data_IF_689195134121
#
_entry.id   IF_689195134121
#
_cell.length_a   1.000
_cell.length_b   1.000
_cell.length_c   1.000
_cell.angle_alpha   90.00
_cell.angle_beta   90.00
_cell.angle_gamma   90.00
#
_symmetry.space_group_name_H-M   'P 1'
#
loop_
_entity.id
_entity.type
_entity.pdbx_description
1 polymer ?
#
# COMPACT_ATOMS: atom_id res chain seq x y z
N UNK A 1 18.11 -2.17 -19.31
CA UNK A 1 18.41 -1.86 -17.99
C UNK A 1 17.63 -1.26 -16.73
N UNK A 2 17.09 -0.16 -17.29
CA UNK A 2 15.71 0.18 -16.68
C UNK A 2 14.92 -0.67 -15.86
N UNK A 3 14.20 -1.58 -16.29
CA UNK A 3 13.29 -2.67 -15.59
C UNK A 3 14.00 -3.13 -14.96
N UNK A 4 15.20 -3.79 -15.47
CA UNK A 4 15.90 -5.23 -14.48
C UNK A 4 16.06 -4.67 -13.34
N UNK A 5 16.82 -3.37 -12.89
CA UNK A 5 16.90 -1.57 -11.63
C UNK A 5 15.72 -1.58 -11.05
N UNK A 6 14.47 -1.22 -11.59
CA UNK A 6 13.41 -1.52 -10.95
C UNK A 6 12.59 -2.81 -10.32
N UNK A 7 13.25 -3.92 -11.18
CA UNK A 7 12.81 -4.93 -10.05
C UNK A 7 13.43 -5.75 -9.07
N UNK A 8 15.06 -5.02 -9.53
CA UNK A 8 15.84 -5.20 -8.36
C UNK A 8 15.74 -4.32 -6.95
N UNK A 9 15.30 -2.94 -7.53
CA UNK A 9 14.80 -2.24 -6.40
C UNK A 9 13.56 -2.82 -5.58
N UNK A 10 12.20 -3.33 -6.97
CA UNK A 10 11.29 -3.59 -5.51
C UNK A 10 11.52 -5.10 -4.55
N UNK A 11 12.49 -5.92 -5.10
CA UNK A 11 12.93 -6.95 -4.11
C UNK A 11 13.55 -6.64 -3.13
N UNK A 12 14.70 -5.37 -3.85
CA UNK A 12 15.26 -4.77 -1.95
C UNK A 12 14.35 -4.25 -0.96
N UNK A 13 13.37 -3.41 -1.73
CA UNK A 13 12.44 -2.52 -0.89
C UNK A 13 11.33 -3.75 0.32
N UNK A 14 11.45 -4.94 -0.53
CA UNK A 14 10.22 -5.48 0.06
C UNK A 14 10.75 -6.95 1.18
N UNK A 15 12.24 -7.28 0.30
CA UNK A 15 12.56 -8.54 1.13
C UNK A 15 13.76 -7.92 2.12
N UNK A 16 14.10 -6.96 1.97
CA UNK A 16 15.42 -6.65 2.68
C UNK A 16 16.83 -7.33 2.85
N UNK A 17 17.22 -7.94 1.42
CA UNK A 17 17.88 -8.75 1.91
C UNK A 17 19.13 -8.25 2.01
N UNK A 18 19.38 -6.95 2.55
CA UNK A 18 20.75 -6.92 3.34
C UNK A 18 20.38 -6.40 4.68
N UNK A 19 19.51 -6.04 5.10
CA UNK A 19 19.14 -6.63 6.54
C UNK A 19 19.50 -7.76 7.10
N UNK A 20 19.19 -9.26 6.12
CA UNK A 20 20.23 -10.18 6.56
C UNK A 20 21.17 -10.45 6.39
N UNK A 21 21.67 -10.08 5.35
CA UNK A 21 23.34 -10.38 4.56
C UNK A 21 23.96 -8.97 5.69
N UNK A 22 24.48 -8.99 7.29
CA UNK A 22 24.76 -7.89 7.68
C UNK A 22 25.63 -7.03 7.34
N UNK A 23 26.86 -7.80 6.47
CA UNK A 23 28.20 -7.52 6.18
C UNK A 23 27.65 -6.25 4.62
N UNK A 24 26.56 -6.58 4.55
CA UNK A 24 26.28 -5.78 3.14
C UNK A 24 24.65 -4.58 3.91
N UNK A 25 24.62 -4.92 4.89
CA UNK A 25 24.11 -3.80 5.54
C UNK A 25 25.08 -2.02 5.75
N UNK A 26 25.57 -2.42 5.89
CA UNK A 26 26.91 -1.30 5.97
C UNK A 26 27.21 -0.49 5.09
N UNK A 27 27.12 -0.66 3.77
CA UNK A 27 27.22 -0.19 2.18
C UNK A 27 25.97 0.56 1.76
N UNK A 28 25.12 0.45 2.64
CA UNK A 28 23.88 1.38 1.73
C UNK A 28 22.97 0.43 0.55
N UNK A 29 23.44 -0.69 0.49
CA UNK A 29 23.12 -1.41 -0.84
C UNK A 29 21.64 -0.61 -1.85
N UNK A 30 20.85 -0.86 -0.73
CA UNK A 30 19.33 -0.71 -0.95
C UNK A 30 19.41 1.05 -1.46
N UNK A 31 19.57 1.62 -0.72
CA UNK A 31 20.03 2.89 -1.52
C UNK A 31 20.59 3.26 -2.70
N UNK A 32 21.87 2.81 -2.88
CA UNK A 32 22.51 2.44 -4.10
C UNK A 32 21.61 2.51 -5.16
N UNK A 33 20.90 0.99 -5.00
CA UNK A 33 20.01 0.09 -6.35
C UNK A 33 19.40 1.32 -6.21
N UNK A 34 18.41 2.09 -5.65
CA UNK A 34 17.70 3.59 -5.43
C UNK A 34 18.21 4.42 -6.36
N UNK A 35 19.06 4.67 -6.04
CA UNK A 35 19.91 5.86 -7.06
C UNK A 35 19.89 5.48 -8.08
N UNK A 36 20.91 4.30 -8.78
CA UNK A 36 21.24 3.54 -9.76
C UNK A 36 19.66 3.69 -10.44
N UNK A 37 18.46 3.62 -10.01
CA UNK A 37 17.47 3.12 -10.59
C UNK A 37 16.54 4.44 -11.04
N UNK A 38 17.10 5.48 -10.37
CA UNK A 38 16.73 7.05 -10.53
C UNK A 38 17.43 7.54 -11.24
N UNK A 39 18.70 7.26 -11.57
CA UNK A 39 19.60 8.09 -12.53
C UNK A 39 19.54 7.56 -13.80
N UNK A 40 19.33 6.51 -14.08
CA UNK A 40 18.77 5.38 -15.20
C UNK A 40 17.65 5.95 -16.14
N UNK A 41 16.91 6.18 -15.24
CA UNK A 41 15.22 6.99 -15.21
C UNK A 41 15.43 8.21 -15.67
N UNK A 42 16.33 8.87 -15.17
CA UNK A 42 15.97 10.93 -15.27
C UNK A 42 15.88 10.68 -17.01
N UNK A 43 17.11 10.38 -17.81
CA UNK A 43 17.45 10.63 -19.32
C UNK A 43 15.82 10.32 -20.27
N UNK A 44 14.78 9.04 -19.88
CA UNK A 44 13.47 8.98 -20.28
C UNK A 44 12.92 10.18 -19.98
N UNK A 45 13.01 10.10 -18.74
CA UNK A 45 11.63 10.99 -17.78
C UNK A 45 10.93 11.82 -18.61
N UNK A 46 12.21 12.99 -19.33
CA UNK A 46 11.16 14.33 -19.80
C UNK A 46 10.72 13.97 -21.07
N UNK A 47 11.14 12.94 -21.75
CA UNK A 47 10.92 12.55 -23.01
C UNK A 47 9.39 11.55 -22.53
N UNK A 48 9.18 11.50 -21.43
CA UNK A 48 7.22 11.06 -21.42
C UNK A 48 6.44 11.63 -20.89
N UNK A 49 5.00 11.70 -21.12
CA UNK A 49 3.91 12.33 -21.43
C UNK A 49 3.64 11.58 -20.01
N UNK A 50 4.45 11.71 -18.73
CA UNK A 50 4.20 11.34 -17.79
C UNK A 50 3.98 12.44 -16.68
N UNK A 51 5.60 12.90 -17.54
CA UNK A 51 5.71 14.50 -16.31
C UNK A 51 4.24 15.46 -16.45
N UNK A 52 3.38 15.36 -17.57
CA UNK A 52 2.41 16.13 -17.65
C UNK A 52 0.96 15.72 -16.85
N UNK A 53 1.12 14.67 -16.31
CA UNK A 53 -0.26 14.27 -15.27
C UNK A 53 -0.35 14.83 -14.20
N UNK A 54 -1.69 15.04 -14.06
CA UNK A 54 -2.09 15.40 -12.68
C UNK A 54 -1.11 14.52 -11.54
N UNK A 55 -1.25 13.21 -11.08
CA UNK A 55 -0.30 12.45 -10.69
C UNK A 55 1.44 12.80 -10.65
N UNK A 56 1.61 13.42 -11.37
CA UNK A 56 3.46 13.65 -11.74
C UNK A 56 3.74 14.70 -10.68
N UNK A 57 2.33 16.06 -11.23
CA UNK A 57 2.43 17.01 -10.24
C UNK A 57 1.98 17.15 -8.95
N UNK A 58 0.97 16.16 -8.27
CA UNK A 58 0.84 15.62 -7.09
C UNK A 58 2.28 15.18 -6.34
N UNK A 59 2.41 14.35 -7.52
CA UNK A 59 4.39 13.72 -6.42
C UNK A 59 4.68 15.11 -5.99
N UNK A 60 4.90 15.89 -7.22
CA UNK A 60 6.05 17.19 -7.22
C UNK A 60 5.84 17.96 -5.87
N UNK A 61 4.58 18.37 -5.75
CA UNK A 61 4.39 18.88 -4.84
C UNK A 61 4.09 18.32 -3.36
N UNK A 62 4.22 16.69 -3.41
CA UNK A 62 4.09 15.78 -2.21
C UNK A 62 5.60 16.11 -1.70
N UNK A 63 6.39 15.88 -2.45
CA UNK A 63 7.78 15.72 -2.38
C UNK A 63 8.12 17.02 -1.50
N UNK A 64 7.64 18.58 -2.52
CA UNK A 64 7.67 19.62 -1.84
C UNK A 64 7.41 19.93 -0.73
N UNK A 65 6.39 19.26 -0.19
CA UNK A 65 5.17 19.43 1.33
C UNK A 65 6.61 18.47 2.17
N UNK A 66 7.19 17.33 2.09
CA UNK A 66 8.13 16.64 2.94
C UNK A 66 9.03 17.59 3.12
N UNK A 67 9.61 18.23 2.22
CA UNK A 67 10.52 18.56 2.35
C UNK A 67 10.77 20.05 2.92
N UNK A 68 9.24 20.83 2.70
CA UNK A 68 9.16 22.08 3.74
C UNK A 68 8.50 21.61 5.25
N UNK A 69 7.79 20.89 5.29
CA UNK A 69 7.49 20.72 6.71
C UNK A 69 8.52 20.55 7.56
N UNK A 70 9.57 19.76 7.42
CA UNK A 70 10.93 19.90 8.04
C UNK A 70 11.71 20.85 8.03
N UNK A 71 12.05 21.45 6.94
CA UNK A 71 12.12 22.72 7.04
C UNK A 71 11.50 24.42 7.72
N UNK A 72 10.10 24.07 7.72
CA UNK A 72 9.37 24.95 8.71
C UNK A 72 9.72 24.99 9.93
N UNK A 73 10.45 23.60 10.70
CA UNK A 73 10.93 23.39 12.07
C UNK A 73 12.15 24.13 12.13
N UNK A 74 12.80 24.47 11.19
CA UNK A 74 13.83 25.38 11.09
C UNK A 74 15.13 24.08 10.81
N UNK A 75 15.28 22.78 10.96
CA UNK A 75 16.27 22.30 10.42
C UNK A 75 16.65 21.21 9.06
N UNK A 76 17.48 22.29 8.47
CA UNK A 76 17.50 22.27 6.99
C UNK A 76 18.39 20.75 7.06
N UNK A 77 19.15 20.56 7.81
CA UNK A 77 20.05 18.98 7.32
C UNK A 77 18.67 18.00 7.66
N UNK A 78 17.53 18.11 8.41
CA UNK A 78 16.52 17.63 8.44
C UNK A 78 15.59 17.40 7.23
N UNK A 79 15.74 18.02 6.27
CA UNK A 79 15.01 18.23 5.59
C UNK A 79 15.19 17.52 4.33
N UNK A 80 16.72 17.58 3.79
CA UNK A 80 17.39 16.85 3.22
C UNK A 80 17.79 15.22 3.60
N UNK A 81 17.26 14.76 4.83
CA UNK A 81 17.07 13.74 5.50
C UNK A 81 15.62 13.22 5.26
N UNK A 82 14.92 13.56 5.34
CA UNK A 82 13.30 13.42 5.00
C UNK A 82 13.14 13.47 3.36
N UNK A 83 13.92 14.39 2.59
CA UNK A 83 13.84 13.83 1.20
C UNK A 83 14.15 12.74 0.31
N UNK A 84 15.59 12.36 0.86
CA UNK A 84 16.41 10.71 0.70
C UNK A 84 15.22 9.71 1.32
N UNK A 85 14.57 10.09 2.07
CA UNK A 85 13.68 8.73 2.63
C UNK A 85 12.29 8.96 2.23
N UNK A 86 11.85 9.91 1.40
CA UNK A 86 10.59 10.48 0.65
C UNK A 86 10.83 9.64 -0.59
N UNK A 87 11.57 10.30 -1.34
CA UNK A 87 12.23 10.08 -2.79
C UNK A 87 11.77 8.80 -3.45
N UNK A 88 12.48 8.17 -3.11
CA UNK A 88 12.78 6.40 -3.39
C UNK A 88 11.33 5.98 -3.20
N UNK A 89 10.31 5.76 -2.28
CA UNK A 89 9.28 5.45 -2.28
C UNK A 89 8.14 6.35 -3.07
N UNK A 90 8.11 7.58 -3.50
CA UNK A 90 7.37 8.46 -4.26
C UNK A 90 7.88 7.86 -6.19
N UNK A 91 8.86 7.64 -6.34
CA UNK A 91 9.72 7.48 -7.64
C UNK A 91 9.41 5.94 -7.82
N UNK A 92 9.07 5.02 -7.09
CA UNK A 92 8.12 3.75 -7.57
C UNK A 92 7.28 4.16 -8.60
N UNK A 93 6.23 5.31 -8.53
CA UNK A 93 5.13 5.50 -9.38
C UNK A 93 6.27 5.56 -10.98
N UNK A 94 7.14 6.59 -11.10
CA UNK A 94 7.97 6.65 -12.43
C UNK A 94 8.42 5.21 -12.78
N UNK A 95 8.63 4.93 -11.34
CA UNK A 95 10.03 3.36 -12.56
C UNK A 95 8.50 2.48 -13.02
N UNK A 96 7.49 2.46 -12.50
CA UNK A 96 6.39 1.23 -12.75
C UNK A 96 6.15 2.37 -14.22
N UNK A 97 5.81 3.43 -14.17
CA UNK A 97 5.09 4.20 -15.36
C UNK A 97 6.33 3.88 -17.12
N UNK A 98 7.74 4.51 -16.17
CA UNK A 98 8.37 4.68 -17.62
C UNK A 98 8.81 3.15 -18.05
N UNK A 99 9.21 1.65 -17.19
CA UNK A 99 9.53 0.99 -16.97
C UNK A 99 8.74 -0.43 -17.48
N UNK A 100 7.61 -0.54 -16.56
CA UNK A 100 6.51 -1.38 -17.19
C UNK A 100 5.72 -1.20 -18.18
N UNK A 101 6.06 -0.96 -19.50
CA UNK A 101 5.27 -0.08 -20.56
C UNK A 101 4.93 -1.32 -21.20
N UNK A 102 4.69 -2.58 -20.92
CA UNK A 102 3.91 -3.43 -21.80
C UNK A 102 3.63 -4.79 -20.50
N UNK A 103 2.84 -5.36 -21.28
CA UNK A 103 1.74 -6.52 -20.53
C UNK A 103 2.46 -7.45 -19.99
N UNK A 104 3.61 -7.77 -20.32
CA UNK A 104 4.58 -8.96 -19.75
C UNK A 104 5.53 -8.34 -18.73
N UNK A 105 6.05 -7.21 -18.70
CA UNK A 105 6.50 -6.63 -17.69
C UNK A 105 5.91 -6.15 -16.62
N UNK A 106 4.21 -5.69 -16.82
CA UNK A 106 3.48 -5.41 -15.76
C UNK A 106 3.21 -6.96 -15.21
N UNK A 107 3.21 -8.29 -15.64
CA UNK A 107 2.98 -9.36 -15.62
C UNK A 107 4.01 -9.78 -14.51
N UNK A 108 5.53 -9.67 -15.18
CA UNK A 108 6.72 -9.88 -14.61
C UNK A 108 6.43 -9.24 -12.89
N UNK A 109 5.97 -7.62 -12.62
CA UNK A 109 5.64 -7.28 -11.56
C UNK A 109 4.85 -7.99 -10.37
N UNK A 110 3.87 -8.18 -11.08
CA UNK A 110 2.41 -8.70 -10.42
C UNK A 110 3.18 -10.53 -9.96
N UNK A 111 4.65 -11.29 -10.60
CA UNK A 111 5.42 -12.25 -10.16
C UNK A 111 6.15 -12.09 -9.08
N UNK A 112 6.45 -10.82 -9.35
CA UNK A 112 7.22 -10.50 -8.48
C UNK A 112 6.91 -10.14 -6.85
N UNK A 113 5.87 -9.20 -7.27
CA UNK A 113 4.85 -9.30 -5.39
C UNK A 113 4.57 -10.19 -5.47
N UNK A 114 3.43 -11.13 -5.62
CA UNK A 114 3.37 -12.54 -5.38
C UNK A 114 4.62 -13.56 -5.00
N UNK A 115 5.05 -13.50 -5.73
CA UNK A 115 6.65 -14.42 -4.82
C UNK A 115 7.52 -13.84 -3.75
N UNK A 116 7.33 -12.77 -3.65
CA UNK A 116 7.92 -12.18 -2.61
C UNK A 116 6.72 -11.98 -1.16
N UNK A 117 5.95 -12.02 -1.54
CA UNK A 117 4.47 -12.52 -0.40
C UNK A 117 4.51 -14.03 0.11
N UNK A 118 4.35 -14.67 -1.00
CA UNK A 118 4.66 -16.19 -0.85
C UNK A 118 5.72 -16.57 0.05
N UNK A 119 7.19 -16.23 -0.46
CA UNK A 119 8.42 -16.54 0.43
C UNK A 119 8.27 -15.78 1.90
N UNK A 120 7.55 -14.75 2.39
CA UNK A 120 7.38 -14.38 3.45
C UNK A 120 6.54 -15.38 4.13
N UNK A 121 5.43 -15.54 3.40
CA UNK A 121 4.21 -16.55 3.83
C UNK A 121 4.97 -18.15 3.97
N UNK A 122 5.27 -18.58 3.69
CA UNK A 122 6.50 -19.81 3.69
C UNK A 122 7.35 -19.50 4.79
N UNK A 123 8.47 -18.44 4.86
CA UNK A 123 9.21 -18.87 5.71
C UNK A 123 8.72 -18.62 7.21
N UNK A 124 7.97 -17.65 7.07
CA UNK A 124 7.13 -17.26 8.56
C UNK A 124 6.02 -18.37 9.11
N UNK A 125 5.68 -19.18 8.38
CA UNK A 125 5.11 -20.86 8.79
C UNK A 125 5.69 -21.76 8.63
N UNK A 126 7.22 -22.18 8.27
CA UNK A 126 7.91 -22.90 8.59
C UNK A 126 8.69 -22.68 10.18
N UNK A 127 8.63 -21.15 10.81
CA UNK A 127 9.27 -20.52 12.11
C UNK A 127 7.99 -20.77 12.50
N UNK A 128 6.83 -20.55 12.41
CA UNK A 128 5.86 -20.90 13.41
C UNK A 128 5.91 -22.49 13.77
N UNK A 129 5.92 -22.97 12.53
CA UNK A 129 6.27 -24.70 13.11
C UNK A 129 7.14 -25.47 14.22
N UNK A 130 8.38 -24.55 13.93
CA UNK A 130 9.74 -24.81 14.60
C UNK A 130 9.59 -24.18 15.78
N UNK A 131 9.06 -22.99 16.06
CA UNK A 131 8.72 -21.99 17.25
C UNK A 131 7.94 -23.08 18.47
N UNK A 132 6.49 -23.89 17.86
CA UNK A 132 5.61 -24.55 18.08
C UNK A 132 6.16 -26.23 18.72
N UNK A 133 7.11 -26.72 18.21
CA UNK A 133 7.93 -28.11 18.05
C UNK A 133 8.41 -27.78 19.87
N UNK A 134 7.98 -29.22 20.52
CA UNK A 134 9.08 -28.77 21.73
C UNK A 134 10.15 -28.87 22.03
N UNK A 135 10.86 -29.42 21.09
CA UNK A 135 12.66 -29.15 21.11
C UNK A 135 12.96 -27.72 20.29
N UNK A 136 12.09 -27.01 20.22
CA UNK A 136 12.21 -25.64 20.39
C UNK A 136 12.08 -24.55 20.83
N UNK A 137 12.10 -25.02 22.24
CA UNK A 137 10.91 -24.30 23.51
C UNK A 137 12.39 -23.83 24.63
N UNK A 138 13.43 -23.34 23.78
CA UNK A 138 14.50 -22.73 24.31
C UNK A 138 14.27 -21.52 24.87
N UNK A 139 13.24 -21.21 24.94
CA UNK A 139 12.48 -19.55 25.37
C UNK A 139 10.99 -19.13 25.37
N UNK A 140 10.12 -20.05 25.47
CA UNK A 140 8.88 -19.02 25.95
C UNK A 140 8.96 -17.86 26.05
N UNK A 141 8.44 -16.69 25.65
CA UNK A 141 8.41 -15.11 25.78
C UNK A 141 7.67 -15.02 27.77
N UNK A 142 7.12 -16.59 28.25
CA UNK A 142 6.56 -16.16 29.38
C UNK A 142 7.25 -16.75 30.27
N UNK A 143 8.41 -17.37 29.74
CA UNK A 143 9.34 -17.85 31.17
C UNK A 143 10.42 -17.18 32.08
N UNK A 144 10.13 -16.01 31.99
CA UNK A 144 11.06 -14.73 32.76
C UNK A 144 9.71 -13.99 33.60
N UNK A 145 10.01 -13.80 34.52
CA UNK A 145 9.09 -13.41 35.59
C UNK A 145 9.34 -11.55 35.64
N UNK A 146 10.19 -11.02 35.06
CA UNK A 146 10.74 -9.48 35.62
C UNK A 146 11.10 -8.22 34.03
N UNK A 147 10.57 -9.02 33.34
CA UNK A 147 11.59 -8.07 32.06
C UNK A 147 10.65 -8.58 30.73
N UNK A 148 9.37 -8.09 30.40
CA UNK A 148 8.43 -8.94 29.24
C UNK A 148 8.78 -8.26 28.23
N UNK A 149 9.00 -7.15 27.96
CA UNK A 149 9.18 -6.33 27.27
C UNK A 149 11.12 -6.38 26.36
N UNK A 150 12.03 -6.38 27.42
CA UNK A 150 13.26 -6.85 26.67
C UNK A 150 13.39 -8.40 26.31
N UNK A 151 12.66 -9.68 26.72
CA UNK A 151 12.53 -10.55 25.85
C UNK A 151 11.59 -11.18 24.33
N UNK A 152 10.74 -9.91 24.54
CA UNK A 152 9.82 -10.16 22.96
C UNK A 152 11.00 -9.28 21.94
N UNK A 153 11.83 -8.52 22.34
CA UNK A 153 12.61 -7.65 21.42
C UNK A 153 13.94 -8.68 21.22
N UNK A 154 14.63 -9.56 21.95
CA UNK A 154 15.54 -10.42 21.51
C UNK A 154 14.81 -11.39 21.21
N UNK A 155 13.19 -11.97 21.17
CA UNK A 155 12.53 -13.32 20.23
C UNK A 155 12.40 -12.63 19.06
N UNK A 156 12.32 -11.42 18.71
CA UNK A 156 11.25 -10.70 17.67
C UNK A 156 12.70 -10.80 16.45
N UNK A 157 14.28 -10.05 17.75
CA UNK A 157 15.38 -10.39 16.34
C UNK A 157 15.94 -11.84 15.92
N UNK A 158 15.44 -12.75 16.44
CA UNK A 158 15.85 -14.20 16.36
C UNK A 158 14.92 -14.59 15.15
N UNK A 159 13.29 -13.94 15.27
CA UNK A 159 13.01 -14.85 14.12
C UNK A 159 12.06 -13.27 13.82
N UNK A 160 12.73 -13.48 12.24
CA UNK A 160 12.41 -12.47 11.36
C UNK A 160 11.44 -12.40 10.44
N UNK A 161 10.51 -13.23 10.56
CA UNK A 161 9.45 -13.13 9.97
C UNK A 161 8.29 -13.80 11.24
N UNK A 162 8.58 -13.57 12.19
CA UNK A 162 7.17 -13.78 13.05
C UNK A 162 7.37 -12.20 14.15
N UNK A 163 5.81 -12.24 14.64
CA UNK A 163 5.65 -11.53 15.50
C UNK A 163 5.15 -12.03 16.95
N UNK A 164 5.66 -12.26 18.25
CA UNK A 164 5.22 -12.69 19.61
C UNK A 164 4.60 -11.16 20.36
N UNK A 165 2.75 -11.38 20.35
CA UNK A 165 2.48 -10.39 20.64
C UNK A 165 1.66 -10.71 21.94
N UNK A 166 1.28 -10.19 23.08
CA UNK A 166 0.75 -10.84 24.28
C UNK A 166 -1.18 -10.34 23.42
N UNK A 167 -1.81 -11.59 23.55
CA UNK A 167 -3.00 -10.86 23.32
C UNK A 167 -4.08 -10.64 24.61
N UNK A 168 -3.65 -11.35 25.82
CA UNK A 168 -4.17 -11.58 27.20
C UNK A 168 -3.17 -11.41 27.91
N UNK A 169 -3.14 -11.80 29.40
CA UNK A 169 -2.02 -11.86 30.78
C UNK A 169 -1.64 -13.11 30.15
N UNK A 170 -1.02 -13.50 30.20
CA UNK A 170 -0.20 -14.94 29.78
C UNK A 170 -0.54 -15.76 28.24
N UNK A 171 -1.19 -14.97 27.16
CA UNK A 171 -1.53 -15.60 26.39
C UNK A 171 -0.92 -15.02 25.51
N UNK A 172 -0.32 -15.51 24.13
CA UNK A 172 0.70 -15.19 23.23
C UNK A 172 0.27 -15.71 22.31
N UNK A 173 0.13 -14.56 20.93
CA UNK A 173 0.12 -14.84 19.40
C UNK A 173 0.97 -14.90 18.83
N UNK A 174 1.46 -15.77 17.74
CA UNK A 174 2.66 -15.41 16.86
C UNK A 174 1.99 -14.92 15.38
N UNK A 175 2.66 -13.58 14.99
CA UNK A 175 2.09 -13.13 13.71
C UNK A 175 2.91 -13.18 12.32
N UNK A 176 2.37 -13.17 11.79
CA UNK A 176 3.16 -13.65 10.79
C UNK A 176 3.44 -11.99 10.15
N UNK A 177 5.07 -11.19 9.71
CA UNK A 177 5.38 -10.17 9.16
C UNK A 177 6.26 -10.54 8.00
N UNK A 178 6.40 -9.05 7.43
CA UNK A 178 7.14 -9.09 6.19
C UNK A 178 8.62 -8.72 6.90
N UNK A 179 9.65 -8.53 6.18
CA UNK A 179 10.67 -7.85 6.55
C UNK A 179 11.12 -6.15 5.96
N UNK A 180 12.06 -5.66 6.75
CA UNK A 180 12.07 -4.13 6.51
C UNK A 180 10.91 -3.33 6.47
N UNK A 181 10.98 -2.89 5.18
CA UNK A 181 9.75 -1.66 5.31
C UNK A 181 8.58 -2.41 5.92
N UNK A 182 8.19 -3.60 5.37
CA UNK A 182 6.77 -4.25 5.89
C UNK A 182 6.85 -5.52 6.81
N UNK A 183 8.27 -5.06 7.83
CA UNK A 183 8.14 -5.53 8.94
C UNK A 183 6.83 -6.07 10.49
N UNK A 184 5.81 -4.87 10.19
CA UNK A 184 4.75 -5.07 10.90
C UNK A 184 3.41 -6.04 10.21
N UNK A 185 3.08 -6.92 11.01
CA UNK A 185 1.92 -8.14 10.58
C UNK A 185 0.99 -7.20 9.60
N UNK A 186 0.92 -5.98 10.26
CA UNK A 186 -0.91 -5.23 9.81
C UNK A 186 -0.09 -4.44 8.14
N UNK A 187 0.96 -4.40 8.08
CA UNK A 187 1.69 -3.48 6.74
C UNK A 187 1.99 -4.85 5.86
N UNK A 188 2.40 -5.83 6.14
CA UNK A 188 2.05 -7.49 5.37
C UNK A 188 0.85 -7.75 5.32
N UNK A 189 0.20 -7.38 6.15
CA UNK A 189 -1.67 -7.84 5.35
C UNK A 189 -1.43 -7.21 4.54
N UNK A 190 -1.53 -6.00 4.72
CA UNK A 190 -2.57 -4.30 3.63
C UNK A 190 -1.25 -5.05 2.32
N UNK A 191 -0.03 -5.29 1.97
CA UNK A 191 0.56 -5.99 0.78
C UNK A 191 -0.34 -6.82 0.61
N UNK A 192 -0.63 -8.01 1.20
CA UNK A 192 -1.12 -9.26 0.56
C UNK A 192 -2.27 -8.89 -0.04
N UNK A 193 -3.25 -7.83 0.83
CA UNK A 193 -4.47 -7.85 0.20
C UNK A 193 -4.64 -6.48 -1.60
N UNK A 194 -3.70 -6.53 -1.10
CA UNK A 194 -3.35 -5.46 -2.28
C UNK A 194 -3.20 -6.24 -3.74
N UNK A 195 -2.14 -7.23 -3.16
CA UNK A 195 -1.55 -8.27 -4.36
C UNK A 195 -2.62 -9.40 -4.87
N UNK A 196 -3.39 -9.68 -3.65
CA UNK A 196 -4.65 -10.94 -3.86
C UNK A 196 -5.69 -10.65 -5.49
N UNK A 197 -5.56 -9.28 -5.77
CA UNK A 197 -6.60 -8.94 -6.78
C UNK A 197 -5.65 -9.27 -8.37
N UNK A 198 -4.64 -8.46 -8.06
CA UNK A 198 -3.02 -8.41 -9.64
C UNK A 198 -3.05 -9.54 -9.96
N UNK A 199 -3.05 -10.75 -9.07
CA UNK A 199 -2.75 -12.20 -9.79
C UNK A 199 -3.84 -12.36 -10.60
N UNK A 200 -5.03 -12.17 -10.53
CA UNK A 200 -6.03 -12.13 -11.49
C UNK A 200 -5.95 -11.77 -12.78
N UNK A 201 -4.45 -10.90 -13.14
CA UNK A 201 -4.23 -10.48 -14.60
C UNK A 201 -3.53 -11.98 -15.17
N UNK A 202 -3.63 -12.98 -14.52
CA UNK A 202 -3.56 -14.25 -15.00
C UNK A 202 -4.35 -15.21 -15.56
N UNK A 203 -5.65 -14.87 -15.02
CA UNK A 203 -6.64 -15.26 -15.54
C UNK A 203 -6.94 -15.38 -17.27
N UNK A 204 -7.27 -17.06 -17.46
CA UNK A 204 -7.73 -16.97 -19.08
C UNK A 204 -8.98 -17.62 -19.13
N UNK A 205 -9.96 -17.05 -19.68
CA UNK A 205 -11.43 -17.65 -19.69
C UNK A 205 -10.91 -19.64 -20.33
N UNK A 206 -11.86 -19.99 -20.17
CA UNK A 206 -11.87 -21.21 -20.58
C UNK A 206 -11.27 -22.40 -20.26
N UNK A 207 -10.09 -21.58 -19.49
CA UNK A 207 -8.77 -22.85 -18.97
C UNK A 207 -8.37 -22.38 -17.50
N UNK A 208 -9.80 -23.91 -17.20
CA UNK A 208 -9.82 -24.07 -15.30
C UNK A 208 -8.86 -24.40 -15.16
N UNK A 209 -8.65 -25.63 -15.24
CA UNK A 209 -6.77 -26.17 -14.42
C UNK A 209 -5.73 -25.19 -14.57
N UNK A 210 -5.65 -24.29 -15.48
CA UNK A 210 -4.58 -23.46 -15.06
C UNK A 210 -5.26 -22.41 -14.54
N UNK A 211 -6.16 -21.83 -14.80
CA UNK A 211 -6.42 -20.64 -13.73
C UNK A 211 -6.13 -21.44 -12.39
N UNK A 212 -6.62 -22.85 -12.02
CA UNK A 212 -6.80 -22.92 -10.35
C UNK A 212 -5.41 -23.22 -10.42
N UNK A 213 -4.57 -23.17 -10.86
CA UNK A 213 -2.96 -23.04 -10.50
C UNK A 213 -2.39 -22.45 -10.45
N UNK A 214 -2.93 -21.26 -11.47
CA UNK A 214 -1.79 -20.17 -11.57
C UNK A 214 -2.48 -19.00 -10.46
N UNK A 215 -3.45 -18.94 -11.03
CA UNK A 215 -4.65 -17.98 -9.86
C UNK A 215 -5.25 -18.25 -8.71
N UNK A 216 -5.88 -19.02 -8.29
CA UNK A 216 -6.66 -19.65 -7.23
C UNK A 216 -5.99 -20.20 -6.30
N UNK A 217 -5.17 -21.02 -6.74
CA UNK A 217 -3.99 -21.53 -5.21
C UNK A 217 -2.96 -20.48 -4.92
N UNK A 218 -2.61 -19.71 -5.71
CA UNK A 218 -1.43 -18.36 -5.11
C UNK A 218 -2.61 -17.55 -4.30
N UNK A 219 -3.89 -17.51 -5.08
CA UNK A 219 -4.84 -16.52 -4.14
C UNK A 219 -4.99 -16.90 -2.93
N UNK A 220 -5.71 -18.26 -2.93
CA UNK A 220 -5.45 -18.96 -1.49
C UNK A 220 -4.59 -18.74 -0.53
N UNK A 221 -3.42 -19.07 -1.31
CA UNK A 221 -1.82 -18.78 -0.37
C UNK A 221 -1.75 -17.43 -0.03
N UNK A 222 -2.33 -15.98 -0.47
CA UNK A 222 -2.13 -15.52 0.06
C UNK A 222 -3.23 -14.86 0.95
N UNK A 223 -4.93 -15.13 1.19
CA UNK A 223 -5.65 -15.42 2.04
C UNK A 223 -5.23 -16.25 2.94
N UNK A 224 -4.37 -17.03 3.07
CA UNK A 224 -3.95 -17.80 4.45
C UNK A 224 -3.30 -17.04 5.25
N UNK A 225 -1.89 -16.47 3.92
CA UNK A 225 -0.96 -15.42 4.58
C UNK A 225 -1.50 -14.39 5.60
N UNK A 226 -2.68 -13.66 4.93
CA UNK A 226 -3.63 -12.56 5.56
C UNK A 226 -4.01 -13.40 6.87
N UNK A 227 -4.38 -14.04 7.01
CA UNK A 227 -5.58 -15.33 8.46
C UNK A 227 -4.23 -14.93 9.31
N UNK A 228 -2.95 -15.39 8.77
CA UNK A 228 -2.20 -15.47 9.50
C UNK A 228 -1.04 -14.18 10.49
N UNK A 229 -1.22 -12.97 9.43
CA UNK A 229 -0.66 -11.48 10.32
C UNK A 229 -1.93 -11.73 10.91
N UNK A 230 -3.40 -11.99 11.30
CA UNK A 230 -3.95 -11.53 12.54
C UNK A 230 -4.15 -10.05 12.41
N UNK A 231 -4.46 -9.61 11.13
CA UNK A 231 -4.59 -8.19 11.10
C UNK A 231 -6.02 -7.86 10.61
N UNK A 232 -6.76 -7.22 11.78
CA UNK A 232 -7.90 -6.69 11.53
C UNK A 232 -7.93 -5.46 10.58
N UNK A 233 -7.13 -4.90 10.36
CA UNK A 233 -7.29 -3.77 9.02
C UNK A 233 -7.48 -4.89 7.37
N UNK A 234 -6.29 -5.54 7.51
CA UNK A 234 -6.76 -6.60 6.49
C UNK A 234 -8.20 -7.22 6.27
N UNK A 235 -8.17 -7.80 7.37
CA UNK A 235 -9.81 -8.64 7.64
C UNK A 235 -11.15 -7.42 6.94
N UNK A 236 -10.75 -6.42 7.33
CA UNK A 236 -11.84 -5.09 6.77
C UNK A 236 -11.55 -4.48 5.28
N UNK A 237 -10.66 -4.77 5.13
CA UNK A 237 -9.78 -4.34 3.14
C UNK A 237 -10.36 -5.49 2.43
N UNK A 238 -10.43 -6.63 3.32
CA UNK A 238 -11.07 -8.19 2.20
C UNK A 238 -12.46 -8.21 2.53
N UNK A 239 -12.95 -7.43 3.22
CA UNK A 239 -14.74 -7.39 3.37
C UNK A 239 -14.92 -6.25 2.28
N UNK A 240 -14.75 -5.11 2.24
CA UNK A 240 -14.78 -4.11 1.54
C UNK A 240 -14.25 -4.81 0.22
N UNK A 241 -13.45 -5.09 -0.07
CA UNK A 241 -13.13 -5.41 -1.65
C UNK A 241 -14.47 -6.67 -1.65
N UNK A 242 -15.18 -7.68 -1.09
CA UNK A 242 -16.14 -8.37 -1.07
C UNK A 242 -17.40 -7.69 -1.60
N UNK A 243 -17.44 -6.44 -0.93
CA UNK A 243 -18.60 -5.68 -1.27
C UNK A 243 -18.17 -4.64 -2.46
N UNK A 244 -17.26 -4.28 -2.96
CA UNK A 244 -17.18 -3.76 -4.13
C UNK A 244 -17.16 -4.39 -5.00
N UNK A 245 -16.56 -6.09 -4.81
CA UNK A 245 -16.66 -6.50 -6.44
C UNK A 245 -17.67 -7.40 -6.35
N UNK A 246 -19.08 -7.74 -5.46
CA UNK A 246 -19.92 -8.19 -5.26
C UNK A 246 -21.19 -7.31 -5.79
N UNK A 247 -21.17 -5.72 -5.20
CA UNK A 247 -21.85 -4.95 -5.40
C UNK A 247 -22.81 -5.32 -7.16
N UNK A 248 -21.57 -5.66 -8.17
CA UNK A 248 -21.70 -5.20 -9.71
C UNK A 248 -22.28 -6.64 -10.00
N UNK A 249 -22.53 -7.53 -8.87
CA UNK A 249 -23.26 -8.81 -9.60
C UNK A 249 -24.08 -9.41 -9.28
N UNK A 250 -24.05 -8.81 -7.89
CA UNK A 250 -25.86 -9.51 -6.97
C UNK A 250 -26.15 -8.09 -6.23
N UNK A 251 -25.49 -7.27 -6.59
CA UNK A 251 -26.02 -5.83 -5.49
C UNK A 251 -25.53 -5.81 -4.77
N UNK A 252 -26.36 -4.43 -3.97
CA UNK A 252 -25.16 -4.07 -2.89
C UNK A 252 -25.54 -4.71 -1.79
N UNK A 253 -26.86 -4.71 -1.28
CA UNK A 253 -27.56 -5.54 0.05
C UNK A 253 -27.26 -7.03 0.22
N UNK A 254 -26.81 -7.85 -1.08
CA UNK A 254 -26.75 -9.46 -0.97
C UNK A 254 -24.93 -9.20 -0.76
N UNK A 255 -24.13 -8.29 -1.27
CA UNK A 255 -22.76 -7.83 -1.09
C UNK A 255 -22.65 -7.45 0.21
N UNK A 256 -23.29 -6.93 1.02
CA UNK A 256 -22.97 -6.13 2.35
C UNK A 256 -23.45 -7.39 3.40
N UNK A 257 -24.53 -8.45 2.73
CA UNK A 257 -24.90 -9.65 3.73
C UNK A 257 -23.98 -10.35 3.36
N UNK A 258 -23.12 -10.65 2.49
CA UNK A 258 -22.20 -11.80 2.21
C UNK A 258 -20.86 -11.36 3.12
N UNK A 259 -20.96 -9.75 2.82
CA UNK A 259 -19.20 -9.44 3.99
C UNK A 259 -19.55 -9.55 5.00
N UNK A 260 -20.69 -9.35 5.83
CA UNK A 260 -21.32 -9.54 7.05
C UNK A 260 -21.03 -10.96 7.89
N UNK A 261 -21.48 -11.55 6.39
CA UNK A 261 -21.18 -12.70 6.99
C UNK A 261 -19.95 -13.88 7.39
N UNK A 262 -18.88 -13.27 6.29
CA UNK A 262 -17.30 -13.27 6.58
C UNK A 262 -17.07 -12.89 7.26
N UNK A 263 -17.07 -11.80 8.18
CA UNK A 263 -16.99 -11.11 9.24
C UNK A 263 -17.21 -12.26 10.66
N UNK A 264 -17.98 -12.34 10.82
CA UNK A 264 -19.19 -13.37 11.15
C UNK A 264 -18.03 -15.12 11.93
N UNK A 265 -17.79 -15.58 9.88
CA UNK A 265 -17.31 -16.61 9.89
C UNK A 265 -15.55 -16.28 10.64
N UNK A 266 -15.10 -15.11 10.12
CA UNK A 266 -13.44 -14.51 10.49
C UNK A 266 -13.24 -14.96 11.79
N UNK A 267 -14.03 -13.81 12.77
CA UNK A 267 -14.25 -14.09 13.78
C UNK A 267 -14.44 -15.30 14.85
N UNK A 268 -15.15 -16.22 14.58
CA UNK A 268 -15.40 -17.39 14.58
C UNK A 268 -13.97 -18.07 14.76
N UNK A 269 -13.56 -17.83 13.98
CA UNK A 269 -12.34 -19.00 13.61
C UNK A 269 -10.94 -18.25 13.78
N UNK A 270 -11.30 -17.55 14.42
CA UNK A 270 -10.03 -16.56 15.22
C UNK A 270 -8.89 -15.50 14.65
N UNK A 271 -9.34 -14.96 13.49
CA UNK A 271 -8.66 -13.97 12.40
C UNK A 271 -7.96 -13.04 13.28
N UNK A 272 -9.16 -12.61 14.38
CA UNK A 272 -8.29 -10.95 15.40
C UNK A 272 -6.77 -12.02 16.19
N UNK A 273 -6.43 -13.05 16.48
CA UNK A 273 -5.75 -13.45 17.63
C UNK A 273 -6.55 -13.78 19.07
N UNK A 274 -7.62 -13.76 19.12
CA UNK A 274 -8.26 -13.57 20.75
C UNK A 274 -8.11 -11.69 20.90
N UNK A 275 -7.34 -10.81 20.59
CA UNK A 275 -6.79 -9.60 21.23
C UNK A 275 -8.16 -9.17 21.49
N UNK A 276 -8.42 -8.08 22.55
CA UNK A 276 -9.34 -7.79 22.90
C UNK A 276 -10.11 -6.46 21.72
N UNK A 277 -11.28 -6.69 21.23
CA UNK A 277 -12.05 -5.11 20.73
C UNK A 277 -11.57 -4.06 20.92
N UNK A 278 -11.22 -3.54 22.59
CA UNK A 278 -11.18 -2.47 23.07
C UNK A 278 -9.85 -1.69 23.05
N UNK A 279 -8.85 -2.41 22.61
CA UNK A 279 -7.72 -2.07 21.65
C UNK A 279 -7.82 -0.65 20.96
N UNK A 280 -9.12 -0.46 20.56
CA UNK A 280 -9.44 0.63 19.38
C UNK A 280 -9.64 2.05 20.15
N UNK A 281 -9.99 1.71 21.46
CA UNK A 281 -9.90 3.37 22.34
C UNK A 281 -8.57 4.05 22.29
N UNK A 282 -7.52 3.01 22.05
CA UNK A 282 -6.07 4.50 22.11
C UNK A 282 -5.65 5.12 20.96
N UNK A 283 -6.36 4.48 19.62
CA UNK A 283 -6.33 4.94 18.62
C UNK A 283 -7.40 5.95 18.14
N UNK A 284 -8.07 5.95 18.87
CA UNK A 284 -9.43 7.40 18.73
C UNK A 284 -8.20 8.77 19.59
N UNK A 285 -7.61 8.41 20.80
CA UNK A 285 -6.88 9.48 21.26
C UNK A 285 -5.88 9.62 20.24
N UNK A 286 -5.08 8.92 20.06
CA UNK A 286 -4.14 9.44 18.69
C UNK A 286 -4.59 10.46 17.71
N UNK A 287 -5.80 10.21 16.89
CA UNK A 287 -6.43 10.69 15.81
C UNK A 287 -6.56 11.96 16.59
N UNK A 288 -7.23 12.38 18.00
CA UNK A 288 -7.59 13.66 18.27
C UNK A 288 -6.50 14.35 18.79
N UNK A 289 -5.19 13.22 19.13
CA UNK A 289 -3.51 14.62 19.54
C UNK A 289 -3.39 15.07 18.18
N UNK A 290 -3.50 13.91 16.50
CA UNK A 290 -2.93 14.45 15.52
C UNK A 290 -3.82 15.36 15.35
N UNK A 291 -5.34 15.59 15.16
CA UNK A 291 -6.07 16.51 15.11
C UNK A 291 -5.30 18.02 15.82
N UNK A 292 -5.22 17.89 16.94
CA UNK A 292 -4.77 18.93 18.05
C UNK A 292 -3.09 19.38 16.89
N UNK A 293 -2.51 18.19 16.93
CA UNK A 293 -0.84 18.79 15.92
C UNK A 293 -0.91 19.82 14.78
N UNK A 294 -2.53 19.25 13.83
CA UNK A 294 -2.72 19.90 12.84
C UNK A 294 -3.24 20.95 13.05
N UNK A 295 -4.22 22.07 14.29
CA UNK A 295 -4.31 23.00 14.37
C UNK A 295 -3.34 23.40 14.81
N UNK A 296 -1.88 23.42 15.47
CA UNK A 296 -1.03 24.50 15.68
C UNK A 296 -0.19 24.41 14.59
N UNK A 297 -0.17 23.98 13.56
CA UNK A 297 0.94 23.65 12.57
C UNK A 297 0.00 23.53 11.18
N UNK A 298 -1.11 24.25 10.61
CA UNK A 298 -2.26 23.76 10.03
C UNK A 298 -1.36 23.87 8.23
N UNK A 299 -0.05 24.60 8.17
CA UNK A 299 -0.09 24.80 6.63
C UNK A 299 0.96 23.38 6.20
N UNK A 300 1.95 23.32 6.87
CA UNK A 300 3.80 22.61 6.65
C UNK A 300 3.55 21.18 7.91
N UNK A 301 2.72 21.36 8.62
CA UNK A 301 2.70 20.07 9.83
C UNK A 301 3.32 20.59 11.19
N UNK A 302 4.29 19.36 11.65
CA UNK A 302 5.05 18.95 12.51
C UNK A 302 6.39 18.59 11.93
N UNK A 303 7.02 17.86 10.73
CA UNK A 303 7.30 17.46 9.95
C UNK A 303 7.56 15.96 9.76
N UNK A 304 7.49 16.12 8.95
CA UNK A 304 7.84 14.86 7.75
C UNK A 304 8.48 13.25 8.98
N UNK A 305 7.98 12.36 9.86
CA UNK A 305 8.38 11.61 10.53
C UNK A 305 8.69 12.01 12.20
N UNK A 306 8.06 12.68 12.01
CA UNK A 306 8.28 13.50 13.43
C UNK A 306 7.05 12.89 14.33
N UNK A 307 5.60 12.68 13.73
CA UNK A 307 4.65 12.23 14.44
C UNK A 307 4.51 11.23 16.14
N UNK A 308 5.70 10.70 15.93
CA UNK A 308 5.74 9.27 16.55
C UNK A 308 6.46 9.98 17.94
N UNK A 309 7.32 10.72 17.39
CA UNK A 309 8.55 11.29 18.61
C UNK A 309 7.54 12.63 19.12
N UNK A 310 6.02 13.16 19.16
CA UNK A 310 5.62 14.05 19.40
C UNK A 310 4.34 13.58 20.18
N UNK A 311 3.99 12.14 20.00
CA UNK A 311 2.67 11.41 20.42
C UNK A 311 2.98 10.19 21.83
N UNK A 312 4.49 9.85 21.50
CA UNK A 312 4.66 8.37 21.54
C UNK A 312 4.34 7.24 20.78
N UNK A 313 3.91 7.33 20.01
CA UNK A 313 3.20 6.54 18.65
C UNK A 313 2.72 7.32 17.39
N UNK A 314 2.69 5.82 16.17
CA UNK A 314 2.49 6.48 15.00
C UNK A 314 0.63 6.61 15.21
N UNK A 315 0.06 7.67 14.55
CA UNK A 315 -1.73 7.47 14.34
C UNK A 315 -2.26 6.47 14.16
N UNK A 316 -1.60 5.38 13.59
CA UNK A 316 -2.44 4.37 13.12
C UNK A 316 -3.51 4.69 12.20
N UNK A 317 -3.52 5.93 11.04
CA UNK A 317 -4.33 6.56 10.31
C UNK A 317 -3.67 7.18 9.39
N UNK A 318 -3.44 6.21 7.75
CA UNK A 318 -2.83 7.43 6.51
C UNK A 318 -3.46 8.74 6.36
N UNK A 319 -4.17 9.02 6.81
CA UNK A 319 -4.97 10.39 6.41
C UNK A 319 -4.10 11.44 7.70
N UNK A 320 -4.69 11.04 9.03
CA UNK A 320 -4.16 11.86 10.06
C UNK A 320 -2.31 12.24 9.91
N UNK A 321 -1.28 10.91 10.00
CA UNK A 321 0.11 11.07 9.55
C UNK A 321 0.13 11.97 8.46
N UNK A 322 -0.40 11.78 7.25
CA UNK A 322 -0.13 12.35 6.33
C UNK A 322 -0.57 13.99 7.18
N UNK A 323 -1.51 14.27 7.09
CA UNK A 323 -1.92 15.88 8.21
C UNK A 323 -1.06 16.39 8.80
N UNK A 324 -0.63 15.67 9.54
CA UNK A 324 0.00 15.91 11.18
C UNK A 324 1.15 16.06 10.88
N UNK A 325 2.00 15.64 9.80
CA UNK A 325 3.46 15.70 9.61
C UNK A 325 3.66 16.63 8.25
N UNK A 326 2.80 16.69 7.19
CA UNK A 326 3.04 17.50 5.93
C UNK A 326 1.86 19.03 6.28
N UNK A 327 1.16 18.50 7.13
CA UNK A 327 -0.42 19.78 7.16
C UNK A 327 -0.85 19.96 6.33
N UNK A 328 -1.93 20.82 5.75
CA UNK A 328 -2.61 20.58 4.75
C UNK A 328 -2.33 20.87 3.45
N UNK A 329 -0.96 21.68 3.32
CA UNK A 329 -0.33 21.62 2.29
C UNK A 329 -0.22 20.16 1.73
N UNK A 330 0.83 19.38 2.23
CA UNK A 330 1.04 17.84 1.92
C UNK A 330 -0.02 17.12 1.49
N UNK A 331 -1.50 17.17 3.04
CA UNK A 331 -2.29 16.37 2.48
C UNK A 331 -3.49 16.80 1.04
N UNK A 332 -2.97 18.22 0.50
CA UNK A 332 -3.71 18.68 -0.47
C UNK A 332 -3.22 18.05 -1.66
N UNK A 333 -2.19 17.80 -1.50
CA UNK A 333 -1.29 17.10 -2.69
C UNK A 333 -1.13 15.54 -2.89
N UNK A 334 -1.46 14.85 -1.37
CA UNK A 334 -1.53 13.56 -1.48
C UNK A 334 -2.82 13.22 -1.57
N UNK A 335 -3.76 14.00 -1.18
CA UNK A 335 -5.14 13.54 -1.70
C UNK A 335 -5.19 13.88 -3.27
N UNK A 336 -5.14 14.73 -4.04
CA UNK A 336 -4.83 15.24 -5.50
C UNK A 336 -4.11 13.96 -5.96
N UNK A 337 -3.07 13.47 -5.57
CA UNK A 337 -2.78 12.10 -6.23
C UNK A 337 -4.01 10.80 -6.53
N UNK A 338 -3.89 10.56 -4.80
CA UNK A 338 -5.06 9.47 -4.64
C UNK A 338 -6.50 9.75 -5.64
N UNK A 339 -7.09 11.32 -5.85
CA UNK A 339 -8.08 11.02 -6.91
C UNK A 339 -8.09 11.26 -8.01
N UNK A 340 -6.55 11.68 -8.58
CA UNK A 340 -6.56 11.76 -9.97
C UNK A 340 -6.07 9.71 -10.19
N UNK A 341 -5.28 9.26 -9.28
CA UNK A 341 -5.69 7.80 -9.75
C UNK A 341 -6.86 6.68 -9.56
N UNK A 342 -7.68 7.08 -8.46
CA UNK A 342 -8.78 6.36 -8.36
C UNK A 342 -10.03 6.67 -9.57
N UNK A 343 -9.88 8.13 -9.90
CA UNK A 343 -10.53 8.73 -11.06
C UNK A 343 -10.81 7.84 -12.48
N UNK A 344 -8.80 7.85 -12.03
CA UNK A 344 -9.07 7.25 -13.92
C UNK A 344 -8.42 5.92 -13.22
N UNK A 345 -8.63 5.13 -12.56
CA UNK A 345 -9.25 3.71 -12.20
C UNK A 345 -10.46 3.28 -12.49
N UNK A 346 -11.32 4.28 -12.06
CA UNK A 346 -12.45 4.36 -12.12
C UNK A 346 -13.26 3.99 -13.44
N UNK A 347 -12.46 4.97 -14.13
CA UNK A 347 -13.02 5.29 -15.68
C UNK A 347 -12.57 4.14 -16.39
N UNK A 348 -11.06 3.33 -15.87
CA UNK A 348 -11.16 2.03 -16.65
C UNK A 348 -12.02 1.14 -16.15
N UNK A 349 -12.63 1.35 -15.16
CA UNK A 349 -13.21 0.07 -14.71
C UNK A 349 -14.77 -0.28 -15.03
N UNK A 350 -15.26 1.14 -16.01
CA UNK A 350 -16.81 1.70 -15.87
C UNK A 350 -17.00 1.19 -17.63
N UNK A 351 -17.64 -0.03 -18.46
CA UNK A 351 -18.12 -0.34 -19.68
C UNK A 351 -18.40 0.87 -20.58
N UNK A 352 -19.21 2.01 -19.81
CA UNK A 352 -19.76 2.74 -20.27
C UNK A 352 -18.51 4.01 -20.82
N UNK A 353 -17.95 3.91 -20.10
CA UNK A 353 -16.36 5.45 -20.35
C UNK A 353 -15.27 4.62 -20.68
N UNK A 354 -15.56 3.34 -21.10
CA UNK A 354 -14.49 2.77 -22.43
C UNK A 354 -15.30 2.29 -23.60
N UNK A 355 -14.67 2.75 -24.42
CA UNK A 355 -15.05 2.87 -25.75
C UNK A 355 -14.22 1.69 -26.90
N UNK A 356 -15.16 1.07 -27.37
CA UNK A 356 -14.07 0.13 -29.00
C UNK A 356 -13.37 1.73 -29.77
N UNK A 357 -11.86 2.09 -29.11
CA UNK A 357 -11.24 2.70 -30.05
C UNK A 357 -10.61 3.09 -30.83
N UNK A 358 -10.79 3.43 -32.01
CA UNK A 358 -9.94 3.63 -33.49
C UNK A 358 -8.29 4.42 -32.50
N UNK A 359 -7.45 3.97 -33.13
CA UNK A 359 -6.53 4.51 -32.76
C UNK A 359 -6.15 5.87 -32.99
N UNK A 360 -5.89 6.42 -31.73
CA UNK A 360 -5.76 7.99 -32.23
C UNK A 360 -4.12 8.45 -33.14
N UNK A 361 -3.92 8.93 -33.87
CA UNK A 361 -2.58 9.78 -34.38
C UNK A 361 -1.81 10.10 -32.93
N UNK A 362 -1.20 9.52 -32.53
CA UNK A 362 -0.02 9.25 -31.61
C UNK A 362 1.04 10.12 -31.76
N UNK A 363 1.22 11.59 -31.14
CA UNK A 363 2.78 12.26 -31.41
C UNK A 363 3.67 11.08 -31.73
N UNK A 364 4.61 11.77 -32.39
CA UNK A 364 5.46 10.96 -32.66
C UNK A 364 6.25 10.31 -31.39
N UNK A 365 6.30 10.95 -30.87
CA UNK A 365 7.19 10.21 -29.21
C UNK A 365 6.71 9.48 -28.80
N UNK A 366 5.51 9.24 -28.72
CA UNK A 366 4.35 8.43 -28.02
C UNK A 366 4.91 7.07 -28.31
N UNK A 367 5.41 5.89 -27.16
CA UNK A 367 5.83 4.61 -27.81
C UNK A 367 4.59 3.76 -27.81
N UNK A 368 4.43 3.45 -29.16
CA UNK A 368 3.18 2.75 -29.60
C UNK A 368 2.79 1.24 -28.75
N UNK A 369 1.96 1.17 -27.81
CA UNK A 369 2.21 -0.01 -27.06
C UNK A 369 2.15 -1.42 -28.03
N UNK A 370 3.48 -2.33 -27.94
CA UNK A 370 3.81 -3.47 -28.68
C UNK A 370 2.39 -4.43 -28.04
N UNK A 371 1.65 -4.11 -27.13
CA UNK A 371 0.66 -5.43 -27.17
C UNK A 371 -0.77 -4.70 -27.62
N UNK A 372 -1.54 -5.44 -28.59
CA UNK A 372 -2.64 -4.65 -28.45
C UNK A 372 -3.81 -5.65 -27.21
N UNK A 373 -4.06 -4.23 -26.48
CA UNK A 373 -5.12 -4.60 -25.38
C UNK A 373 -6.71 -4.86 -26.21
N UNK A 374 -7.28 -5.58 -25.42
CA UNK A 374 -9.01 -4.94 -26.02
C UNK A 374 -9.81 -4.54 -24.77
N UNK A 375 -10.77 -3.86 -25.69
CA UNK A 375 -11.33 -3.18 -24.65
C UNK A 375 -12.37 -4.62 -22.94
N UNK A 376 -12.40 -5.33 -23.37
CA UNK A 376 -12.91 -6.64 -22.25
C UNK A 376 -11.12 -6.69 -21.22
N UNK A 377 -10.63 -6.74 -21.64
CA UNK A 377 -9.39 -6.70 -21.25
C UNK A 377 -8.73 -5.52 -20.17
N UNK A 378 -8.75 -3.80 -20.72
CA UNK A 378 -9.03 -3.40 -19.86
C UNK A 378 -9.45 -2.69 -19.27
N UNK A 379 -11.38 -2.96 -18.96
CA UNK A 379 -12.16 -3.17 -17.95
C UNK A 379 -11.82 -4.04 -16.54
N UNK A 380 -11.56 -5.28 -17.26
CA UNK A 380 -10.74 -6.16 -15.87
C UNK A 380 -9.78 -5.88 -15.27
N UNK A 381 -8.74 -5.23 -15.84
CA UNK A 381 -7.25 -4.80 -15.42
C UNK A 381 -7.99 -3.23 -14.46
N UNK A 382 -8.90 -2.58 -14.85
CA UNK A 382 -9.54 -1.38 -14.14
C UNK A 382 -10.12 -2.22 -12.56
N UNK A 383 -10.64 -3.24 -13.37
CA UNK A 383 -11.57 -3.32 -11.69
C UNK A 383 -10.30 -4.61 -11.06
N UNK A 384 -9.37 -5.25 -11.18
CA UNK A 384 -8.47 -5.42 -10.68
C UNK A 384 -7.74 -4.30 -9.36
N UNK A 385 -7.41 -3.34 -10.71
CA UNK A 385 -6.08 -2.00 -9.46
C UNK A 385 -7.50 -1.62 -8.87
N UNK A 386 -8.74 -1.08 -9.30
CA UNK A 386 -10.21 -0.61 -8.25
C UNK A 386 -9.63 -1.26 -6.58
N UNK A 387 -9.95 -2.57 -7.36
CA UNK A 387 -10.04 -3.88 -5.95
C UNK A 387 -9.08 -3.86 -4.74
N UNK A 388 -7.52 -3.55 -5.74
CA UNK A 388 -6.50 -3.08 -4.81
C UNK A 388 -6.04 -1.88 -4.20
N UNK A 389 -6.86 -0.86 -4.48
CA UNK A 389 -6.88 0.28 -4.12
C UNK A 389 -7.97 0.40 -2.85
N UNK A 390 -8.60 -0.48 -3.35
CA UNK A 390 -9.97 -0.63 -1.66
C UNK A 390 -9.25 -1.57 -0.80
N UNK A 391 -8.51 -2.21 -0.99
CA UNK A 391 -7.27 -2.93 0.02
C UNK A 391 -6.76 -2.42 0.76
N UNK A 392 -5.84 -1.58 0.23
CA UNK A 392 -4.96 -0.32 0.34
C UNK A 392 -5.30 0.48 1.25
N UNK A 393 -6.22 1.00 1.18
CA UNK A 393 -7.30 2.35 1.43
C UNK A 393 -7.96 2.01 2.98
N UNK A 394 -8.92 1.00 2.41
CA UNK A 394 -9.58 0.56 4.06
C UNK A 394 -8.21 -0.04 5.18
N UNK A 395 -7.19 -0.60 4.63
CA UNK A 395 -6.58 -1.00 5.80
C UNK A 395 -5.82 0.02 6.23
N UNK A 396 -5.23 0.96 5.31
CA UNK A 396 -4.33 2.20 5.51
C UNK A 396 -5.13 3.37 6.50
N UNK A 397 -6.67 3.22 6.63
CA UNK A 397 -7.73 4.07 7.67
C UNK A 397 -6.94 3.48 8.78
N UNK A 398 -6.38 1.93 9.00
CA UNK A 398 -5.86 1.64 10.24
C UNK A 398 -4.30 1.99 10.51
N UNK A 399 -3.68 2.04 9.40
CA UNK A 399 -2.40 2.03 9.29
C UNK A 399 -1.76 3.27 9.17
N UNK A 400 -0.74 3.79 9.50
CA UNK A 400 0.15 5.08 9.34
C UNK A 400 1.34 4.61 8.11
N UNK A 401 0.34 4.63 7.17
CA UNK A 401 0.92 4.24 5.88
C UNK A 401 0.92 5.17 4.56
N UNK A 402 0.62 6.28 4.78
CA UNK A 402 0.26 7.72 3.64
C UNK A 402 1.60 7.83 2.84
N UNK A 403 2.77 7.21 3.10
CA UNK A 403 3.91 7.45 2.31
C UNK A 403 4.88 6.25 1.50
N UNK A 404 4.38 5.04 1.93
CA UNK A 404 4.99 3.77 1.19
C UNK A 404 4.86 3.72 -0.62
N UNK A 405 5.87 2.88 -0.69
CA UNK A 405 6.23 2.65 -2.02
C UNK A 405 4.72 2.00 -2.56
N UNK A 406 4.07 0.94 -1.88
CA UNK A 406 2.93 0.12 -1.95
C UNK A 406 2.22 1.40 -3.04
N UNK A 407 1.69 2.25 -2.14
CA UNK A 407 0.76 3.07 -2.77
C UNK A 407 0.83 3.84 -3.98
N UNK A 408 2.08 4.63 -4.24
CA UNK A 408 2.57 4.75 -5.28
C UNK A 408 2.97 3.35 -6.15
N UNK A 409 3.45 3.07 -6.46
CA UNK A 409 3.69 1.75 -7.07
C UNK A 409 2.26 1.31 -7.77
N UNK A 410 1.26 0.88 -6.79
CA UNK A 410 -0.16 0.89 -7.40
C UNK A 410 -1.07 1.92 -8.30
N UNK A 411 -0.28 3.22 -7.78
CA UNK A 411 -0.81 4.42 -8.90
C UNK A 411 -0.31 4.32 -10.30
N UNK A 412 1.46 3.97 -9.93
CA UNK A 412 1.98 3.76 -11.89
C UNK A 412 1.13 2.67 -12.20
N UNK A 413 1.03 1.44 -11.49
CA UNK A 413 0.05 0.58 -12.14
C UNK A 413 -1.13 1.05 -13.02
N UNK A 414 -1.98 1.86 -12.20
CA UNK A 414 -3.13 2.19 -12.77
C UNK A 414 -2.98 3.18 -13.91
N UNK A 415 -1.79 4.08 -13.81
CA UNK A 415 -1.23 4.72 -14.56
C UNK A 415 -0.96 4.30 -16.29
N UNK A 416 -0.10 3.22 -16.38
CA UNK A 416 0.00 2.37 -17.19
C UNK A 416 -0.81 1.72 -18.17
N UNK A 417 -1.94 1.24 -17.02
CA UNK A 417 -2.90 0.68 -17.81
C UNK A 417 -4.10 1.73 -18.59
N UNK A 418 -4.02 2.78 -17.77
CA UNK A 418 -4.70 4.02 -18.42
C UNK A 418 -4.20 4.93 -19.71
N UNK A 419 -2.80 4.73 -19.60
CA UNK A 419 -2.31 5.19 -21.27
C UNK A 419 -2.57 4.41 -22.21
N UNK A 420 -2.37 3.20 -21.91
CA UNK A 420 -2.20 2.11 -22.67
C UNK A 420 -3.83 2.18 -23.60
N UNK A 421 -5.02 2.56 -22.31
CA UNK A 421 -6.27 2.49 -23.11
C UNK A 421 -6.30 3.94 -23.51
N UNK A 422 -5.27 5.03 -23.33
CA UNK A 422 -6.15 6.61 -23.85
C UNK A 422 -5.01 6.24 -25.14
N UNK A 423 -3.76 6.07 -25.22
CA UNK A 423 -3.16 5.87 -26.34
C UNK A 423 -3.83 4.56 -27.77
N UNK A 424 -4.80 4.03 -27.22
CA UNK A 424 -6.15 3.39 -28.50
C UNK A 424 -7.33 4.58 -28.64
N UNK A 425 -7.67 5.45 -27.85
CA UNK A 425 -8.80 6.38 -28.03
C UNK A 425 -9.90 5.66 -27.16
N UNK A 426 -9.76 4.34 -26.19
CA UNK A 426 -10.87 3.90 -25.59
C UNK A 426 -11.11 4.45 -24.17
N UNK A 427 -10.62 5.81 -23.91
CA UNK A 427 -10.47 6.62 -22.91
C UNK A 427 -10.79 8.22 -23.19
N UNK A 428 -11.57 8.67 -22.82
CA UNK A 428 -11.74 10.41 -22.97
C UNK A 428 -10.39 10.84 -22.11
N UNK A 429 -9.68 11.81 -22.93
CA UNK A 429 -8.71 12.38 -21.87
C UNK A 429 -9.31 13.22 -20.14
N UNK A 430 -7.91 13.31 -19.57
CA UNK A 430 -8.08 13.61 -18.45
C UNK A 430 -8.69 14.90 -18.46
N UNK A 431 -9.41 15.24 -16.93
CA UNK A 431 -9.86 16.51 -16.82
C UNK A 431 -8.67 17.22 -16.83
N UNK A 432 -8.64 19.00 -16.94
CA UNK A 432 -7.84 19.63 -16.87
C UNK A 432 -7.11 20.08 -15.63
N UNK A 433 -6.27 20.38 -15.01
CA UNK A 433 -5.53 20.20 -13.97
C UNK A 433 -6.10 21.16 -13.24
N UNK A 434 -6.87 22.16 -13.45
CA UNK A 434 -7.08 23.42 -12.37
C UNK A 434 -8.61 22.67 -12.36
N UNK A 435 -8.97 21.94 -12.72
CA UNK A 435 -10.39 20.94 -12.29
C UNK A 435 -9.94 19.98 -11.23
N UNK A 436 -8.88 19.07 -11.32
CA UNK A 436 -8.56 17.95 -10.64
C UNK A 436 -8.08 18.98 -8.98
N UNK A 437 -7.33 20.33 -9.05
CA UNK A 437 -7.30 20.77 -8.08
C UNK A 437 -8.35 21.42 -7.19
N UNK A 438 -9.47 21.91 -7.95
CA UNK A 438 -10.64 22.42 -7.13
C UNK A 438 -11.31 21.03 -6.43
N UNK A 439 -11.22 19.63 -7.09
CA UNK A 439 -11.84 18.84 -6.45
C UNK A 439 -11.15 18.27 -5.16
N UNK A 440 -10.00 18.51 -5.52
CA UNK A 440 -8.63 18.17 -4.11
C UNK A 440 -8.96 18.99 -3.11
N UNK A 441 -9.25 20.08 -3.14
CA UNK A 441 -9.47 20.72 -2.43
C UNK A 441 -10.33 20.43 -0.76
N UNK A 442 -11.85 20.43 -1.18
CA UNK A 442 -12.74 20.06 -0.64
C UNK A 442 -12.64 18.96 0.24
N UNK A 443 -11.96 17.61 -0.59
CA UNK A 443 -11.73 16.33 -0.36
C UNK A 443 -10.78 16.38 0.66
N UNK A 444 -9.80 17.12 0.66
CA UNK A 444 -9.03 16.64 1.57
C UNK A 444 -9.38 17.67 3.21
N UNK A 445 -10.14 18.72 3.17
CA UNK A 445 -10.98 19.62 3.90
C UNK A 445 -11.75 17.97 4.61
N UNK A 446 -12.54 17.23 3.58
CA UNK A 446 -13.75 16.58 3.97
C UNK A 446 -13.01 15.10 4.74
N UNK A 447 -11.71 14.29 4.53
CA UNK A 447 -11.06 13.80 5.04
C UNK A 447 -10.68 14.13 6.35
N UNK A 448 -10.16 14.93 6.37
CA UNK A 448 -10.31 15.53 7.90
C UNK A 448 -11.46 15.55 8.88
N UNK A 449 -11.90 15.97 8.52
CA UNK A 449 -13.51 16.51 9.03
C UNK A 449 -13.88 14.99 9.30
N UNK A 450 -13.97 13.84 8.48
CA UNK A 450 -14.57 12.91 8.34
C UNK A 450 -13.61 12.02 9.81
N UNK A 451 -12.34 12.03 9.83
CA UNK A 451 -11.98 11.49 11.10
C UNK A 451 -12.23 11.82 12.49
N UNK A 452 -12.09 13.71 12.08
CA UNK A 452 -13.12 14.21 13.69
C UNK A 452 -14.42 13.98 13.75
N UNK A 453 -15.08 13.99 12.90
CA UNK A 453 -16.65 13.09 13.03
C UNK A 453 -16.63 11.92 13.89
N UNK A 454 -15.73 10.93 13.08
CA UNK A 454 -15.42 9.68 13.56
C UNK A 454 -15.03 9.46 14.99
N UNK A 455 -14.02 10.56 15.68
CA UNK A 455 -13.69 10.51 17.03
C UNK A 455 -15.13 11.23 17.88
N UNK A 456 -15.39 11.48 17.62
CA UNK A 456 -16.19 12.51 17.97
C UNK A 456 -18.06 11.62 18.19
N UNK A 457 -18.02 10.97 17.58
CA UNK A 457 -19.11 9.54 17.25
C UNK A 457 -18.18 8.23 18.49
N UNK A 458 -16.95 8.42 18.09
CA UNK A 458 -16.77 7.21 19.21
C UNK A 458 -16.53 7.54 20.40
N UNK A 459 -16.67 9.06 20.64
CA UNK A 459 -16.66 9.02 22.40
C UNK A 459 -17.67 9.15 23.03
N UNK A 460 -18.78 9.19 22.06
CA UNK A 460 -20.05 8.90 22.74
C UNK A 460 -20.33 7.14 22.59
N UNK A 461 -19.77 6.71 22.76
CA UNK A 461 -20.05 4.71 22.92
C UNK A 461 -18.49 4.43 23.41
#
# INVERSE_FOLDING_TARGET
MGFALSILYFITYYLGPFTVFGSLAAYNVALIIAALAIVVSLPVLPRSLILKTPQSLALAGLTAAVFLSILATGWVGGAVKAFQLFIPNAFAYFLVCLHCNTRKKLQILVVLLLSVSLFVIIEGNLELIHSASPQGSETSPGDITDTVTLNSSVWNAQHPYLLAQQAAPGEWIYRIRGMDQINDPNDFGQLLVCVIPLVFIFWRPKKLVRNTLVVLLPACGLLYGTFLTHSRGALFALLAMVIVAGRRRIGTIPALLLAGALFIVAFAYGFTGGRDISSGSGRTVLWAMSIGLLKSHPLFGIGFGDLADQIGQTAHNSIMVCAAETGMFGLFFWTMFLLSTLRDTLTLASPEKVSEGEPNELPAYATRPRDLIEKPEVIRLGRLVILSFTGFLTAGFFLSRAFVLTFFLLGGIAEVIYQWALQRGMVSPRLKLGRVMLYSTPLSIALVVGVYIFIRIGIFF
#
